data_IF_969858751818
#
_entry.id   IF_969858751818
#
_cell.length_a   1.000
_cell.length_b   1.000
_cell.length_c   1.000
_cell.angle_alpha   90.00
_cell.angle_beta   90.00
_cell.angle_gamma   90.00
#
_symmetry.space_group_name_H-M   'P 1'
#
loop_
_entity.id
_entity.type
_entity.pdbx_description
1 polymer ?
#
# COMPACT_ATOMS: atom_id res chain seq x y z
N UNK A 1 -6.50 -34.15 4.76
CA UNK A 1 -6.33 -34.05 3.35
C UNK A 1 -5.21 -33.25 3.14
N UNK A 2 -4.79 -32.96 1.88
CA UNK A 2 -3.34 -32.55 1.08
C UNK A 2 -3.72 -31.13 -0.13
N UNK A 3 -3.55 -30.49 0.26
CA UNK A 3 -4.39 -29.37 -0.65
C UNK A 3 -2.59 -28.67 -1.32
N UNK A 4 -3.27 -28.88 -2.74
CA UNK A 4 -1.63 -28.05 -3.67
C UNK A 4 -2.05 -26.89 -4.42
N UNK A 5 -1.47 -25.41 -3.94
CA UNK A 5 -2.03 -24.36 -4.82
C UNK A 5 -1.06 -23.54 -5.11
N UNK A 6 -0.80 -23.78 -6.28
CA UNK A 6 1.17 -23.55 -7.50
C UNK A 6 1.40 -25.02 -7.02
N UNK A 7 2.84 -24.49 -8.04
CA UNK A 7 3.24 -23.48 -8.38
C UNK A 7 2.76 -22.53 -9.30
N UNK A 8 1.99 -23.75 -10.38
CA UNK A 8 1.07 -23.06 -11.56
C UNK A 8 -0.14 -22.23 -10.96
N UNK A 9 -0.50 -21.45 -11.20
CA UNK A 9 -1.71 -20.63 -10.88
C UNK A 9 -2.56 -20.63 -12.07
N UNK A 10 -2.48 -21.38 -13.16
CA UNK A 10 -3.57 -21.23 -14.34
C UNK A 10 -4.06 -22.98 -14.32
N UNK A 11 -3.57 -23.55 -13.44
CA UNK A 11 -4.18 -25.08 -13.61
C UNK A 11 -5.68 -25.53 -13.78
N UNK A 12 -6.67 -24.59 -12.99
CA UNK A 12 -8.49 -24.36 -13.31
C UNK A 12 -8.62 -23.13 -13.38
N UNK A 13 -9.83 -22.87 -13.52
CA UNK A 13 -10.69 -21.48 -13.32
C UNK A 13 -10.14 -21.19 -12.06
N UNK A 14 -10.72 -21.96 -10.86
CA UNK A 14 -10.23 -21.22 -9.69
C UNK A 14 -8.99 -20.95 -9.74
N UNK A 15 -7.62 -21.79 -9.57
CA UNK A 15 -6.09 -20.98 -9.65
C UNK A 15 -6.35 -20.12 -10.53
N UNK A 16 -6.46 -19.72 -11.80
CA UNK A 16 -6.80 -18.55 -12.31
C UNK A 16 -7.26 -17.29 -11.66
N UNK A 17 -8.63 -17.34 -11.26
CA UNK A 17 -9.10 -16.67 -10.09
C UNK A 17 -8.21 -16.00 -9.15
N UNK A 18 -7.55 -16.74 -8.44
CA UNK A 18 -6.59 -16.38 -7.56
C UNK A 18 -5.16 -15.41 -7.77
N UNK A 19 -5.28 -16.10 -9.54
CA UNK A 19 -4.12 -15.42 -10.08
C UNK A 19 -2.28 -15.96 -9.41
N UNK A 20 -1.26 -15.33 -10.01
CA UNK A 20 -0.53 -15.88 -9.29
C UNK A 20 0.31 -15.12 -8.48
N UNK A 21 0.36 -15.83 -7.18
CA UNK A 21 1.60 -15.60 -5.98
C UNK A 21 2.38 -15.08 -6.21
N UNK A 22 3.79 -14.16 -5.97
CA UNK A 22 4.61 -13.92 -6.43
C UNK A 22 5.54 -13.32 -5.36
N UNK A 23 6.62 -13.91 -5.03
CA UNK A 23 7.51 -12.99 -4.26
C UNK A 23 7.12 -13.03 -2.28
N UNK A 24 5.90 -14.27 -1.97
CA UNK A 24 5.22 -14.00 -1.25
C UNK A 24 5.64 -14.36 0.10
N UNK A 25 5.09 -13.68 0.94
CA UNK A 25 5.84 -13.90 2.76
C UNK A 25 4.38 -14.26 3.51
N UNK A 26 4.66 -15.15 4.45
CA UNK A 26 3.63 -15.17 6.10
C UNK A 26 2.31 -15.61 5.31
N UNK A 27 3.03 -16.58 4.91
CA UNK A 27 1.93 -17.64 4.22
C UNK A 27 1.40 -18.60 5.46
N UNK A 28 0.25 -18.77 5.78
CA UNK A 28 0.11 -19.56 7.19
C UNK A 28 -1.96 -19.50 7.03
N UNK A 29 -2.27 -20.66 8.04
CA UNK A 29 -3.38 -20.98 8.18
C UNK A 29 -3.69 -19.29 9.29
N UNK A 30 -5.45 -19.28 9.21
CA UNK A 30 -5.50 -18.38 10.48
C UNK A 30 -5.84 -19.08 11.49
N UNK A 31 -5.17 -18.87 12.87
CA UNK A 31 -4.87 -19.74 13.89
C UNK A 31 -6.63 -20.02 14.40
N UNK A 32 -6.93 -20.95 15.10
CA UNK A 32 -8.19 -21.18 15.64
C UNK A 32 -8.47 -20.11 16.72
N UNK A 33 -9.85 -19.93 17.00
CA UNK A 33 -10.69 -18.73 17.50
C UNK A 33 -10.49 -17.18 17.15
N UNK A 34 -9.79 -17.44 15.83
CA UNK A 34 -9.74 -16.06 15.29
C UNK A 34 -10.65 -16.06 14.09
N UNK A 35 -11.07 -14.92 13.61
CA UNK A 35 -12.27 -14.39 12.64
C UNK A 35 -11.33 -15.10 11.28
N UNK A 36 -12.15 -15.94 10.77
CA UNK A 36 -11.88 -16.80 9.41
C UNK A 36 -10.78 -18.10 9.86
N UNK A 37 -10.82 -18.34 10.88
CA UNK A 37 -10.29 -19.80 11.39
C UNK A 37 -10.07 -20.82 10.26
N UNK A 38 -8.95 -21.25 9.89
CA UNK A 38 -9.10 -22.38 8.88
C UNK A 38 -8.20 -21.90 7.37
N UNK A 39 -8.78 -20.14 6.95
CA UNK A 39 -8.48 -19.65 5.57
C UNK A 39 -6.88 -20.10 5.55
N UNK A 40 -6.10 -19.81 4.32
CA UNK A 40 -5.23 -19.06 4.37
C UNK A 40 -5.24 -17.82 4.52
N UNK A 41 -3.79 -17.04 4.67
CA UNK A 41 -3.69 -15.77 5.14
C UNK A 41 -2.35 -15.54 4.52
N UNK A 42 -2.37 -14.65 3.36
CA UNK A 42 -1.18 -14.45 2.84
C UNK A 42 -0.58 -12.88 2.57
N UNK A 43 0.41 -12.50 2.78
CA UNK A 43 1.18 -11.48 2.27
C UNK A 43 1.79 -11.76 0.40
N UNK A 44 0.60 -11.50 -0.16
CA UNK A 44 1.26 -11.54 -1.99
C UNK A 44 2.59 -10.43 -2.49
N UNK A 45 3.51 -10.19 -2.44
CA UNK A 45 4.53 -8.86 -2.46
C UNK A 45 4.59 -8.80 -3.60
N UNK A 46 4.41 -9.02 -4.95
CA UNK A 46 4.18 -9.00 -6.43
C UNK A 46 5.46 -8.90 -6.43
N UNK A 47 5.97 -7.92 -7.25
CA UNK A 47 7.62 -7.55 -7.75
C UNK A 47 7.95 -8.65 -9.10
N UNK A 48 8.91 -9.48 -8.96
CA UNK A 48 9.33 -10.21 -9.81
C UNK A 48 9.42 -11.78 -9.54
N UNK A 49 9.36 -12.63 -9.92
CA UNK A 49 9.58 -14.38 -10.05
C UNK A 49 8.94 -15.25 -10.70
N UNK A 50 9.40 -16.72 -10.74
CA UNK A 50 8.64 -17.59 -11.50
C UNK A 50 9.75 -17.69 -12.68
N UNK A 51 9.87 -19.15 -13.53
CA UNK A 51 10.48 -19.05 -14.72
C UNK A 51 9.09 -19.27 -15.76
N UNK A 52 9.56 -19.10 -17.05
CA UNK A 52 9.03 -19.32 -18.34
C UNK A 52 9.35 -18.65 -19.69
N UNK A 53 8.82 -18.41 -20.61
CA UNK A 53 9.57 -18.21 -21.89
C UNK A 53 9.96 -16.61 -22.06
N UNK A 54 11.43 -16.22 -22.52
CA UNK A 54 11.93 -15.26 -22.64
C UNK A 54 10.80 -14.42 -23.15
N UNK A 55 10.81 -12.91 -22.57
CA UNK A 55 10.12 -11.87 -22.95
C UNK A 55 10.71 -10.48 -22.52
N UNK A 56 10.24 -9.50 -23.37
CA UNK A 56 10.83 -8.09 -23.06
C UNK A 56 11.43 -7.29 -21.50
N UNK A 57 10.55 -7.98 -20.57
CA UNK A 57 10.53 -8.01 -18.97
C UNK A 57 11.82 -8.89 -18.42
N UNK A 58 12.00 -10.24 -19.14
CA UNK A 58 12.50 -11.26 -18.47
C UNK A 58 13.23 -12.19 -19.59
N UNK A 59 14.76 -11.22 -20.08
CA UNK A 59 15.20 -11.98 -21.54
C UNK A 59 15.45 -13.60 -21.79
N UNK A 60 15.50 -14.35 -20.24
CA UNK A 60 16.37 -15.34 -20.06
C UNK A 60 14.93 -16.59 -19.35
N UNK A 61 13.82 -15.83 -19.10
CA UNK A 61 13.02 -16.72 -18.85
C UNK A 61 13.07 -16.56 -17.38
N UNK A 62 14.08 -15.91 -16.51
CA UNK A 62 13.52 -15.60 -15.04
C UNK A 62 12.93 -14.73 -14.83
N UNK A 63 11.86 -14.62 -13.47
CA UNK A 63 11.57 -13.22 -13.89
C UNK A 63 10.74 -13.19 -14.24
N UNK A 64 9.94 -14.13 -15.24
CA UNK A 64 8.82 -14.08 -16.18
C UNK A 64 7.50 -13.45 -15.65
N UNK A 65 7.00 -13.45 -14.28
CA UNK A 65 6.12 -12.85 -13.76
C UNK A 65 5.93 -11.48 -13.28
N UNK A 66 5.62 -10.69 -13.57
CA UNK A 66 5.83 -9.36 -12.84
C UNK A 66 4.49 -8.82 -12.30
N UNK A 67 4.86 -7.87 -11.00
CA UNK A 67 3.25 -7.20 -10.55
C UNK A 67 3.77 -6.03 -9.85
N UNK A 68 4.08 -5.22 -9.70
CA UNK A 68 4.48 -4.09 -9.39
C UNK A 68 3.34 -3.10 -8.13
N UNK A 69 2.52 -4.36 -7.82
CA UNK A 69 1.56 -3.96 -6.54
C UNK A 69 1.68 -5.38 -5.28
N UNK A 70 1.54 -4.91 -4.56
CA UNK A 70 1.08 -5.72 -3.25
C UNK A 70 -0.17 -5.96 -3.18
N UNK A 71 -0.89 -7.55 -2.99
CA UNK A 71 -1.83 -7.80 -2.43
C UNK A 71 -2.00 -8.94 -0.58
N UNK A 72 -2.68 -8.65 -0.03
CA UNK A 72 -3.21 -9.82 1.20
C UNK A 72 -4.16 -10.63 0.90
N UNK A 73 -4.47 -11.74 0.55
CA UNK A 73 -5.01 -12.40 0.17
C UNK A 73 -5.52 -13.66 1.75
N UNK A 74 -7.07 -13.36 2.13
CA UNK A 74 -7.38 -14.48 2.84
C UNK A 74 -8.18 -15.68 1.88
N UNK A 75 -7.80 -16.85 1.82
CA UNK A 75 -8.22 -17.58 0.86
C UNK A 75 -8.65 -19.01 1.11
N UNK A 76 -9.80 -19.23 1.07
CA UNK A 76 -10.59 -20.61 1.94
C UNK A 76 -10.27 -21.84 1.10
N UNK A 77 -9.64 -22.70 1.60
CA UNK A 77 -8.40 -24.10 1.09
C UNK A 77 -9.20 -24.88 0.49
N UNK A 78 -10.39 -25.21 1.15
CA UNK A 78 -11.46 -26.34 0.49
C UNK A 78 -11.98 -25.91 -0.81
N UNK A 79 -12.76 -24.53 -1.12
CA UNK A 79 -13.17 -23.90 -2.21
C UNK A 79 -12.22 -23.18 -3.18
N UNK A 80 -10.75 -22.66 -2.96
CA UNK A 80 -10.07 -21.93 -3.75
C UNK A 80 -10.45 -20.81 -3.74
N UNK A 81 -11.36 -20.49 -2.98
CA UNK A 81 -12.01 -18.53 -3.24
C UNK A 81 -11.06 -17.85 -2.06
N UNK A 82 -11.23 -16.37 -3.21
CA UNK A 82 -10.68 -15.52 -2.67
C UNK A 82 -11.84 -14.85 -1.10
N UNK A 83 -11.77 -15.11 0.13
CA UNK A 83 -12.59 -14.72 0.63
C UNK A 83 -12.81 -13.36 1.09
N UNK A 84 -11.47 -12.47 0.83
CA UNK A 84 -11.24 -11.50 1.52
C UNK A 84 -10.10 -11.12 1.00
N UNK A 85 -9.27 -9.75 0.58
CA UNK A 85 -8.35 -9.49 0.49
C UNK A 85 -8.28 -7.27 0.60
N UNK A 86 -6.98 -7.18 0.35
CA UNK A 86 -6.33 -5.88 0.27
C UNK A 86 -5.10 -5.12 -0.60
N UNK A 87 -5.96 -4.96 -1.46
CA UNK A 87 -4.79 -4.40 -2.87
C UNK A 87 -4.61 -2.89 -1.99
N UNK A 88 -4.34 -2.19 -3.06
CA UNK A 88 -4.37 -0.38 -3.50
C UNK A 88 -5.09 0.02 -3.61
N UNK A 89 -6.53 -0.83 -4.53
CA UNK A 89 -8.18 -0.51 -4.39
C UNK A 89 -8.77 -0.30 -2.86
N UNK A 90 -8.56 -1.51 -2.19
CA UNK A 90 -9.49 -1.66 -1.25
C UNK A 90 -8.86 -0.41 -0.20
N UNK A 91 -7.65 0.12 -0.28
CA UNK A 91 -6.76 0.95 0.37
C UNK A 91 -7.12 2.43 -0.54
N UNK A 92 -7.91 2.43 -1.38
CA UNK A 92 -8.77 3.87 -1.60
C UNK A 92 -7.86 4.31 -2.88
N UNK A 93 -6.96 3.42 -3.57
CA UNK A 93 -6.74 4.04 -4.58
C UNK A 93 -6.81 3.54 -5.57
N UNK A 94 -6.37 4.79 -6.83
CA UNK A 94 -6.97 4.10 -8.37
C UNK A 94 -5.32 3.23 -8.83
N UNK A 95 -6.10 2.38 -9.96
CA UNK A 95 -5.21 1.19 -10.29
C UNK A 95 -3.70 1.60 -10.60
N UNK A 96 -3.63 2.69 -11.36
CA UNK A 96 -2.46 3.40 -11.43
C UNK A 96 -1.62 4.41 -10.40
N UNK A 97 -2.21 4.48 -9.15
CA UNK A 97 -1.30 4.72 -8.14
C UNK A 97 -1.72 3.36 -6.91
N UNK A 98 -1.35 2.25 -7.86
CA UNK A 98 -1.18 0.71 -6.86
C UNK A 98 0.58 0.97 -6.05
N UNK A 99 1.49 1.65 -6.66
CA UNK A 99 2.53 2.10 -5.66
C UNK A 99 2.44 2.13 -4.03
N UNK A 100 1.48 3.22 -4.07
CA UNK A 100 0.72 3.18 -2.20
C UNK A 100 0.89 2.74 -1.89
N UNK A 101 0.54 1.22 -2.01
CA UNK A 101 0.50 -0.26 -1.45
C UNK A 101 1.52 -1.11 -2.12
N UNK A 102 2.57 -0.91 -1.93
CA UNK A 102 3.64 -1.90 -2.25
C UNK A 102 4.78 -2.37 -1.08
N UNK A 103 4.90 -3.91 -1.45
CA UNK A 103 6.23 -3.63 -0.43
C UNK A 103 6.67 -5.34 -1.44
N UNK A 104 7.93 -4.69 -2.47
CA UNK A 104 8.18 -6.09 -3.31
C UNK A 104 9.16 -7.61 -2.72
N UNK A 105 9.37 -6.72 -1.36
CA UNK A 105 10.38 -7.87 -0.25
C UNK A 105 9.78 -7.93 0.59
N UNK A 106 9.92 -8.73 1.95
CA UNK A 106 10.01 -8.66 3.48
C UNK A 106 7.90 -8.38 3.51
N UNK A 107 7.84 -8.08 4.73
CA UNK A 107 6.54 -8.30 5.33
C UNK A 107 5.65 -9.61 5.58
N UNK A 108 4.34 -9.06 6.00
CA UNK A 108 3.16 -9.62 6.96
C UNK A 108 2.18 -9.52 6.57
N UNK A 109 1.06 -10.25 6.75
CA UNK A 109 -0.78 -9.95 7.14
C UNK A 109 -0.90 -11.01 8.59
N UNK A 110 -1.39 -10.31 9.69
CA UNK A 110 -1.69 -11.17 10.36
C UNK A 110 -3.30 -10.78 11.02
N UNK A 111 -4.16 -12.08 10.75
CA UNK A 111 -5.45 -11.96 11.74
C UNK A 111 -5.51 -11.38 13.56
N UNK A 112 -6.43 -10.71 13.58
CA UNK A 112 -6.33 -10.28 15.03
C UNK A 112 -7.44 -10.78 15.89
N UNK A 113 -8.23 -10.74 16.60
CA UNK A 113 -8.93 -11.37 17.74
C UNK A 113 -10.46 -10.21 17.16
N UNK A 114 -10.02 -9.43 16.91
CA UNK A 114 -11.16 -8.23 16.79
C UNK A 114 -11.69 -8.08 15.43
N UNK A 115 -11.07 -9.38 14.76
CA UNK A 115 -11.50 -9.33 13.06
C UNK A 115 -10.54 -8.05 12.24
N UNK A 116 -9.82 -7.31 12.83
CA UNK A 116 -9.17 -6.38 11.64
C UNK A 116 -7.56 -7.49 11.31
N UNK A 117 -7.02 -6.91 10.57
CA UNK A 117 -5.53 -7.45 9.93
C UNK A 117 -4.72 -6.57 9.91
N UNK A 118 -3.76 -7.21 11.23
CA UNK A 118 -2.66 -5.93 11.15
C UNK A 118 -1.81 -6.70 9.93
N UNK A 119 -1.07 -5.50 8.77
CA UNK A 119 -0.62 -5.61 7.53
C UNK A 119 0.69 -4.96 7.94
N UNK A 120 2.24 -5.39 7.63
CA UNK A 120 3.44 -4.90 7.71
C UNK A 120 3.79 -4.77 6.26
N UNK A 121 3.63 -3.21 5.99
CA UNK A 121 5.02 -3.26 4.16
C UNK A 121 6.28 -2.84 4.81
N UNK A 122 6.77 -3.95 5.02
CA UNK A 122 7.94 -4.67 5.45
C UNK A 122 9.26 -3.21 4.66
N UNK A 123 8.86 -3.22 3.17
CA UNK A 123 10.15 -2.52 2.50
C UNK A 123 10.34 -0.66 2.73
N UNK A 124 8.76 -0.65 3.41
CA UNK A 124 8.71 1.10 4.03
C UNK A 124 8.63 1.36 5.20
N UNK A 125 8.55 0.50 5.80
CA UNK A 125 8.82 0.69 7.56
C UNK A 125 7.47 1.06 7.31
N UNK A 126 6.22 0.54 7.35
CA UNK A 126 4.86 0.78 7.51
C UNK A 126 4.38 -0.34 8.08
N UNK A 127 3.59 0.02 9.00
CA UNK A 127 2.39 -1.25 9.75
C UNK A 127 1.45 -0.72 9.73
N UNK A 128 0.32 -1.26 9.08
CA UNK A 128 -1.24 -0.67 9.52
C UNK A 128 -2.22 -1.43 10.36
N UNK A 129 -2.97 -1.49 11.02
CA UNK A 129 -4.37 -2.25 11.11
C UNK A 129 -5.52 -2.03 10.33
N UNK A 130 -5.94 -2.54 9.99
CA UNK A 130 -6.98 -2.30 8.67
C UNK A 130 -8.68 -2.89 9.30
N UNK A 131 -9.11 -2.74 8.99
CA UNK A 131 -11.05 -3.12 9.43
C UNK A 131 -10.99 -4.18 8.42
N UNK A 132 -11.89 -5.38 8.70
CA UNK A 132 -12.69 -6.07 7.46
C UNK A 132 -13.43 -5.31 6.25
N UNK A 133 -13.46 -4.09 6.40
CA UNK A 133 -14.01 -3.10 5.73
C UNK A 133 -13.62 -1.77 5.11
N UNK A 134 -11.77 -2.64 5.28
CA UNK A 134 -10.60 -1.52 4.24
C UNK A 134 -10.56 -0.34 4.99
N UNK A 135 -11.12 -0.13 5.97
CA UNK A 135 -10.27 1.14 7.14
C UNK A 135 -9.04 1.27 7.46
N UNK A 136 -8.39 2.22 7.67
CA UNK A 136 -6.86 1.56 8.67
C UNK A 136 -7.51 2.22 9.90
N UNK A 137 -6.93 1.86 10.58
CA UNK A 137 -7.74 2.23 12.27
C UNK A 137 -6.38 2.81 13.12
N UNK A 138 -5.20 2.10 12.41
CA UNK A 138 -4.22 2.26 13.36
C UNK A 138 -3.26 2.54 12.15
N UNK A 139 -2.11 3.25 12.18
CA UNK A 139 -1.02 2.90 11.41
C UNK A 139 0.66 3.84 12.29
N UNK A 140 1.56 2.84 12.13
CA UNK A 140 3.06 3.08 12.43
C UNK A 140 4.06 3.22 11.13
N UNK A 141 4.76 4.39 11.19
CA UNK A 141 5.56 4.09 10.55
C UNK A 141 7.09 4.42 11.33
N UNK A 142 7.89 3.14 10.90
CA UNK A 142 9.57 3.17 12.07
C UNK A 142 10.27 4.21 11.89
N UNK A 143 10.70 5.11 12.22
CA UNK A 143 11.43 6.03 12.25
C UNK A 143 12.47 6.31 12.47
N UNK A 144 13.40 4.87 12.83
CA UNK A 144 14.63 4.68 12.69
C UNK A 144 15.28 3.89 11.64
N UNK A 145 15.92 4.48 10.97
CA UNK A 145 16.44 5.15 9.79
C UNK A 145 17.73 4.26 9.61
N UNK A 146 18.29 3.57 8.70
CA UNK A 146 19.86 2.76 8.36
C UNK A 146 20.24 3.19 7.09
N UNK A 147 21.07 3.74 6.91
CA UNK A 147 22.24 3.24 5.24
C UNK A 147 22.41 2.82 4.98
N UNK A 148 21.65 2.10 3.81
CA UNK A 148 22.20 0.89 3.10
C UNK A 148 22.93 1.50 1.52
N UNK A 149 24.25 1.17 1.43
CA UNK A 149 24.74 2.00 0.34
C UNK A 149 24.44 3.59 0.05
N UNK A 150 24.00 4.18 -0.97
CA UNK A 150 23.36 5.38 -1.21
C UNK A 150 21.93 5.62 -0.67
N UNK A 151 21.24 4.64 0.12
CA UNK A 151 19.53 4.90 0.73
C UNK A 151 19.58 5.01 1.53
N UNK A 152 18.59 5.64 2.11
CA UNK A 152 18.13 5.56 3.35
C UNK A 152 17.03 4.35 3.56
N UNK A 153 16.80 3.90 4.63
CA UNK A 153 16.05 2.76 4.50
C UNK A 153 15.58 2.49 6.30
N UNK A 154 14.35 2.11 6.38
CA UNK A 154 13.36 2.44 7.58
C UNK A 154 13.03 0.83 7.50
N UNK A 155 13.26 -0.07 7.08
CA UNK A 155 12.75 -1.00 7.00
C UNK A 155 11.99 -2.23 8.50
N UNK A 156 11.20 -2.91 8.15
CA UNK A 156 10.53 -3.63 9.18
C UNK A 156 10.30 -4.62 8.86
N UNK A 157 11.17 -6.29 9.29
CA UNK A 157 11.49 -7.37 8.20
C UNK A 157 9.60 -7.88 8.84
N UNK A 158 9.01 -8.22 9.90
CA UNK A 158 7.87 -8.53 10.44
C UNK A 158 7.65 -7.62 11.41
N UNK A 159 5.81 -7.53 11.79
CA UNK A 159 5.35 -7.24 13.27
C UNK A 159 4.46 -7.95 13.71
N UNK A 160 4.19 -8.59 14.73
CA UNK A 160 2.69 -9.20 14.99
C UNK A 160 2.25 -8.41 16.68
N UNK A 161 1.24 -8.13 16.88
CA UNK A 161 0.47 -7.40 17.73
C UNK A 161 0.44 -8.53 18.39
N UNK A 162 0.49 -8.71 20.01
CA UNK A 162 0.55 -9.25 21.22
C UNK A 162 -0.51 -8.88 22.20
N UNK A 163 -1.26 -9.62 22.65
CA UNK A 163 -2.26 -9.12 23.92
C UNK A 163 -1.39 -8.50 24.81
N UNK A 164 -1.93 -7.28 25.34
CA UNK A 164 -1.16 -6.39 26.62
C UNK A 164 -0.89 -7.57 27.75
N UNK A 165 -1.61 -8.36 28.18
CA UNK A 165 -1.37 -9.26 29.03
C UNK A 165 0.00 -10.59 29.05
N UNK A 166 0.55 -10.38 27.79
CA UNK A 166 1.80 -10.70 27.55
C UNK A 166 2.97 -9.77 28.33
N UNK A 167 2.65 -8.43 28.65
CA UNK A 167 3.38 -8.27 29.05
C UNK A 167 3.01 -7.43 30.22
N UNK A 168 2.49 -8.03 31.48
CA UNK A 168 2.17 -7.53 32.48
C UNK A 168 2.96 -6.25 33.72
N UNK A 169 4.14 -6.27 33.06
CA UNK A 169 5.21 -5.81 34.19
C UNK A 169 4.65 -3.80 33.26
N UNK A 170 4.06 -3.86 32.57
CA UNK A 170 3.46 -2.36 31.73
C UNK A 170 2.05 -2.23 32.34
N UNK A 171 1.17 -1.05 32.75
CA UNK A 171 0.22 -0.32 32.54
C UNK A 171 -0.30 -0.72 31.28
N UNK A 172 -1.61 -0.78 31.44
CA UNK A 172 -1.85 -1.10 30.14
C UNK A 172 -2.37 0.81 29.81
N UNK A 173 -1.71 1.15 28.43
CA UNK A 173 -2.12 2.17 27.92
C UNK A 173 -3.33 2.58 27.77
N UNK A 174 -3.96 3.87 27.90
CA UNK A 174 -5.28 4.19 27.13
C UNK A 174 -4.91 4.62 25.95
N UNK A 175 -6.12 4.02 24.78
CA UNK A 175 -6.00 3.97 23.85
C UNK A 175 -6.71 5.59 23.05
N UNK A 176 -5.52 6.15 22.65
CA UNK A 176 -6.67 7.66 22.33
C UNK A 176 -6.73 7.72 20.21
N UNK A 177 -8.02 7.96 20.03
CA UNK A 177 -7.58 7.89 18.68
C UNK A 177 -7.11 9.38 18.16
N UNK A 178 -6.18 9.23 16.60
CA UNK A 178 -5.49 10.15 16.08
C UNK A 178 -6.06 10.56 15.12
N UNK A 179 -6.70 11.67 15.08
CA UNK A 179 -7.73 12.71 13.91
C UNK A 179 -6.95 12.48 12.86
N UNK A 180 -7.14 12.11 11.44
CA UNK A 180 -6.79 12.37 10.50
C UNK A 180 -6.20 14.11 10.21
N UNK A 181 -4.98 14.18 9.48
CA UNK A 181 -4.26 15.17 9.64
C UNK A 181 -4.61 15.57 7.89
N UNK A 182 -5.49 16.79 8.29
CA UNK A 182 -6.22 17.74 7.23
C UNK A 182 -4.68 18.23 5.91
N UNK A 183 -4.22 17.36 5.09
CA UNK A 183 -3.32 17.87 4.55
C UNK A 183 -3.35 18.92 3.18
N UNK A 184 -4.65 19.21 3.48
CA UNK A 184 -4.87 20.96 2.79
C UNK A 184 -4.50 21.86 3.56
N UNK A 185 -4.66 21.94 4.72
CA UNK A 185 -4.44 22.86 6.00
C UNK A 185 -3.17 22.62 7.04
N UNK A 186 -2.57 21.37 6.80
CA UNK A 186 -1.62 21.04 7.55
C UNK A 186 -0.06 21.44 6.87
N UNK A 187 0.42 22.02 7.55
CA UNK A 187 1.82 23.01 7.52
C UNK A 187 3.10 22.62 8.45
N UNK A 188 4.65 21.78 8.34
CA UNK A 188 5.08 21.78 8.91
C UNK A 188 5.87 23.84 8.99
N UNK A 189 6.54 23.66 10.25
CA UNK A 189 7.21 24.94 10.96
C UNK A 189 8.18 25.55 10.01
N UNK A 190 7.76 26.98 9.57
CA UNK A 190 8.62 27.80 8.48
C UNK A 190 7.80 27.44 7.13
N UNK A 191 6.91 26.42 6.83
CA UNK A 191 6.22 26.27 5.75
C UNK A 191 5.27 27.20 5.42
N UNK A 192 5.09 27.61 4.07
CA UNK A 192 3.88 28.87 3.69
C UNK A 192 2.78 28.43 4.17
N UNK A 193 2.24 29.43 4.74
CA UNK A 193 0.83 29.03 5.18
C UNK A 193 -0.59 28.41 4.12
N UNK A 194 0.04 28.56 2.96
CA UNK A 194 -0.88 27.97 1.94
C UNK A 194 -1.49 28.61 0.67
N UNK A 195 -2.44 28.12 0.03
CA UNK A 195 -3.30 28.76 -0.73
C UNK A 195 -3.60 30.80 -0.02
N UNK A 196 -3.19 31.42 -1.20
CA UNK A 196 -3.47 32.64 -0.43
C UNK A 196 -2.70 33.75 -0.04
N UNK A 197 -1.26 33.25 0.23
CA UNK A 197 -0.58 34.10 0.90
C UNK A 197 0.40 34.43 0.26
N UNK A 198 0.53 33.81 -1.33
CA UNK A 198 1.57 34.46 -2.28
C UNK A 198 1.01 36.26 -2.80
N UNK A 199 1.81 36.71 -3.04
CA UNK A 199 1.31 37.82 -3.85
C UNK A 199 1.38 37.49 -5.44
N UNK A 200 0.02 37.28 -5.61
CA UNK A 200 -0.71 37.63 -6.84
C UNK A 200 0.11 38.68 -7.83
N UNK A 201 0.84 38.38 -8.58
CA UNK A 201 1.04 39.80 -9.58
C UNK A 201 0.93 39.40 -11.11
N UNK A 202 0.01 39.90 -11.82
CA UNK A 202 -0.98 39.82 -12.98
C UNK A 202 0.13 40.14 -13.99
N UNK A 203 0.52 39.56 -15.13
CA UNK A 203 0.93 39.73 -16.04
C UNK A 203 0.05 40.14 -17.36
N UNK A 204 -0.04 41.17 -17.97
CA UNK A 204 -0.77 41.52 -19.03
C UNK A 204 -1.28 40.39 -19.94
N UNK A 205 -2.52 40.08 -20.08
CA UNK A 205 -3.02 39.14 -21.18
C UNK A 205 -3.28 37.79 -20.06
N UNK A 206 -3.08 37.15 -18.92
CA UNK A 206 -2.82 36.24 -17.99
C UNK A 206 -4.01 36.77 -17.01
N UNK A 207 -5.37 36.21 -16.91
CA UNK A 207 -5.97 35.82 -15.99
C UNK A 207 -5.54 34.78 -14.96
N UNK A 208 -4.82 35.44 -13.67
CA UNK A 208 -4.54 34.81 -12.58
C UNK A 208 -5.62 33.67 -11.59
N UNK A 209 -6.73 33.96 -12.10
CA UNK A 209 -8.02 33.00 -11.32
C UNK A 209 -8.11 31.89 -12.17
N UNK A 210 -7.91 31.34 -13.56
CA UNK A 210 -8.91 30.90 -14.34
C UNK A 210 -7.82 29.25 -13.82
N UNK A 211 -8.47 27.97 -13.07
CA UNK A 211 -8.10 27.02 -12.57
C UNK A 211 -8.50 26.05 -13.78
N UNK A 212 -8.53 25.78 -15.10
CA UNK A 212 -7.82 24.94 -15.84
C UNK A 212 -7.06 23.98 -15.24
N UNK A 213 -7.55 22.62 -15.77
CA UNK A 213 -6.80 21.08 -15.01
C UNK A 213 -6.26 20.49 -16.62
N UNK A 214 -4.89 20.49 -16.88
CA UNK A 214 -3.87 19.95 -17.85
C UNK A 214 -4.70 18.66 -17.92
N UNK A 215 -5.40 17.97 -19.07
CA UNK A 215 -5.12 16.51 -19.60
C UNK A 215 -7.00 15.91 -19.31
N UNK A 216 -7.55 16.92 -18.46
CA UNK A 216 -8.95 17.44 -18.26
C UNK A 216 -9.77 18.12 -18.42
N UNK A 217 -10.28 17.85 -19.87
CA UNK A 217 -11.17 19.07 -20.61
C UNK A 217 -11.89 19.08 -21.83
N UNK A 218 -13.07 19.37 -21.60
CA UNK A 218 -13.70 19.45 -23.10
C UNK A 218 -13.52 20.36 -24.39
N UNK A 219 -13.41 19.74 -24.81
CA UNK A 219 -13.30 20.67 -26.67
C UNK A 219 -11.64 20.92 -26.24
N UNK A 220 -11.01 20.77 -27.71
CA UNK A 220 -9.87 20.76 -27.95
C UNK A 220 -9.70 22.72 -28.31
N UNK A 221 -9.49 23.34 -27.41
CA UNK A 221 -8.82 24.65 -27.29
C UNK A 221 -7.62 24.74 -28.36
N UNK A 222 -7.56 25.63 -28.98
CA UNK A 222 -6.28 25.93 -30.19
C UNK A 222 -4.93 25.93 -28.83
N UNK A 223 -3.87 25.45 -29.56
CA UNK A 223 -2.38 25.85 -28.84
C UNK A 223 -2.26 26.95 -27.89
N UNK A 224 -3.07 27.01 -26.85
CA UNK A 224 -2.81 28.03 -25.70
C UNK A 224 -1.63 27.41 -24.80
N UNK A 225 -0.89 28.49 -24.81
CA UNK A 225 0.50 28.16 -24.07
C UNK A 225 0.20 28.62 -22.62
N UNK A 226 0.26 27.69 -21.82
CA UNK A 226 0.37 28.06 -20.27
C UNK A 226 1.82 28.45 -20.08
N UNK A 227 1.31 29.99 -19.41
CA UNK A 227 2.65 30.80 -19.47
C UNK A 227 2.22 30.98 -17.89
N UNK A 228 3.03 30.22 -17.11
CA UNK A 228 2.74 30.38 -15.46
C UNK A 228 4.02 30.76 -15.18
N UNK A 229 4.33 31.71 -14.24
CA UNK A 229 5.48 32.24 -13.34
C UNK A 229 5.53 32.03 -11.39
N UNK A 230 5.97 30.98 -10.91
CA UNK A 230 5.75 30.89 -9.60
C UNK A 230 7.15 31.82 -9.11
N UNK A 231 7.02 32.69 -8.12
CA UNK A 231 8.00 33.41 -7.52
C UNK A 231 7.71 33.05 -5.99
N UNK A 232 8.54 32.53 -5.43
CA UNK A 232 8.39 32.92 -3.69
C UNK A 232 9.40 33.77 -3.53
N UNK A 233 9.17 35.15 -2.90
CA UNK A 233 10.19 35.45 -2.27
C UNK A 233 10.13 35.44 -0.70
N UNK A 234 11.16 34.89 0.00
CA UNK A 234 11.34 34.55 1.09
C UNK A 234 11.44 36.17 2.11
N UNK A 235 11.31 36.04 3.11
CA UNK A 235 11.99 37.35 4.50
C UNK A 235 12.63 36.10 5.27
#
# INVERSE_FOLDING_TARGET
VVWKLGPDFDENEKTKEIGWIIGQHHLHMIPRGLPGEGNLLVFDNGGWGGYGAGNPGCRNGVNNAIRDTSRVLEIDPATLEVVWQYTAEEAGNLRFDAYKFYSPYISSAQRLPNGNTLITEGSDGRLIEVTKDHEIVWEYINPYYKNLKNHRLNMVYRAYRVPYEWVPQLEKPEEISIEPVDVSSFRVKNASPGEGTGKVTSVEGVDPKVKKVTGMGEEEAEEEVVNFCVTSFGK
#
